data_IF_533195300227
#
_entry.id   IF_533195300227
#
_cell.length_a   1.000
_cell.length_b   1.000
_cell.length_c   1.000
_cell.angle_alpha   90.00
_cell.angle_beta   90.00
_cell.angle_gamma   90.00
#
_symmetry.space_group_name_H-M   'P 1'
#
loop_
_entity.id
_entity.type
_entity.pdbx_description
1 polymer ?
#
# COMPACT_ATOMS: atom_id res chain seq x y z
N UNK A 1 33.95 -13.54 20.86
CA UNK A 1 33.27 -12.87 20.55
C UNK A 1 32.93 -11.64 21.82
N UNK A 2 32.92 -10.19 21.57
CA UNK A 2 31.78 -9.94 23.29
C UNK A 2 30.95 -9.82 23.78
N UNK A 3 30.55 -10.16 24.46
CA UNK A 3 29.07 -10.27 24.38
C UNK A 3 27.87 -9.59 24.47
N UNK A 4 27.42 -9.70 23.93
CA UNK A 4 26.18 -8.76 23.32
C UNK A 4 24.93 -8.32 24.53
N UNK A 5 25.23 -6.71 24.46
CA UNK A 5 24.14 -6.07 25.42
C UNK A 5 22.88 -6.59 25.30
N UNK A 6 22.43 -6.64 26.41
CA UNK A 6 20.25 -6.23 26.05
C UNK A 6 20.17 -5.37 25.35
N UNK A 7 20.83 -4.23 25.64
CA UNK A 7 20.19 -3.11 25.07
C UNK A 7 20.69 -2.94 23.22
N UNK A 8 21.78 -3.57 22.69
CA UNK A 8 22.38 -3.58 21.53
C UNK A 8 21.61 -4.96 20.52
N UNK A 9 20.91 -5.69 21.34
CA UNK A 9 20.30 -6.95 20.77
C UNK A 9 18.60 -6.72 20.78
N UNK A 10 18.21 -5.38 22.11
CA UNK A 10 17.05 -4.96 21.60
C UNK A 10 16.82 -3.90 20.49
N UNK A 11 18.09 -3.19 20.14
CA UNK A 11 17.99 -2.27 19.33
C UNK A 11 17.94 -2.80 17.71
N UNK A 12 19.02 -3.84 17.83
CA UNK A 12 19.47 -5.13 16.40
C UNK A 12 17.93 -5.66 16.16
N UNK A 13 17.36 -6.68 16.88
CA UNK A 13 16.11 -7.14 16.83
C UNK A 13 15.10 -6.12 16.29
N UNK A 14 15.15 -4.94 16.89
CA UNK A 14 13.80 -4.23 16.21
C UNK A 14 14.31 -3.42 14.58
N UNK A 15 15.39 -3.67 14.24
CA UNK A 15 15.46 -2.98 12.81
C UNK A 15 15.47 -4.16 11.82
N UNK A 16 15.52 -5.34 13.05
CA UNK A 16 15.27 -6.91 12.02
C UNK A 16 13.86 -6.66 11.43
N UNK A 17 13.28 -6.58 12.38
CA UNK A 17 11.46 -6.92 12.02
C UNK A 17 10.77 -5.56 11.24
N UNK A 18 11.33 -4.30 11.37
CA UNK A 18 11.27 -3.31 10.72
C UNK A 18 11.56 -3.19 9.45
N UNK A 19 12.75 -3.91 9.09
CA UNK A 19 13.38 -4.09 7.85
C UNK A 19 12.74 -5.55 6.96
N UNK A 20 11.59 -6.08 7.94
CA UNK A 20 10.34 -7.60 7.40
C UNK A 20 9.54 -7.43 7.53
N UNK A 21 8.89 -6.60 7.53
CA UNK A 21 7.29 -5.85 7.52
C UNK A 21 6.22 -7.14 7.33
N UNK A 22 5.74 -7.62 8.36
CA UNK A 22 4.70 -8.64 7.33
C UNK A 22 5.28 -9.92 7.25
N UNK A 23 6.35 -10.22 7.68
CA UNK A 23 6.87 -11.27 7.20
C UNK A 23 7.32 -12.03 8.90
N UNK A 24 7.25 -13.54 8.84
CA UNK A 24 7.45 -14.33 9.97
C UNK A 24 8.99 -14.29 10.34
N UNK A 25 9.23 -14.18 11.06
CA UNK A 25 10.77 -14.72 12.02
C UNK A 25 10.55 -15.43 12.71
N UNK A 26 11.70 -16.73 12.65
CA UNK A 26 11.41 -17.57 13.32
C UNK A 26 12.14 -17.34 14.74
N UNK A 27 11.59 -17.40 15.81
CA UNK A 27 12.56 -17.13 17.20
C UNK A 27 13.42 -17.95 17.26
N UNK A 28 14.17 -19.30 16.80
CA UNK A 28 15.18 -19.64 16.23
C UNK A 28 16.29 -18.18 15.76
N UNK A 29 16.07 -17.68 14.59
CA UNK A 29 17.00 -16.77 13.98
C UNK A 29 17.36 -16.05 14.56
N UNK A 30 16.30 -15.29 15.67
CA UNK A 30 17.32 -14.04 16.64
C UNK A 30 18.08 -15.01 17.67
N UNK A 31 17.93 -16.21 18.17
CA UNK A 31 18.77 -17.12 18.86
C UNK A 31 19.93 -17.35 18.47
N UNK A 32 20.27 -17.86 17.42
CA UNK A 32 20.92 -17.82 16.28
C UNK A 32 22.04 -16.53 16.47
N UNK A 33 21.67 -15.28 15.82
CA UNK A 33 22.03 -14.18 15.11
C UNK A 33 22.56 -13.82 16.84
N UNK A 34 21.91 -14.24 17.65
CA UNK A 34 22.84 -12.97 18.79
C UNK A 34 23.57 -14.04 20.06
N UNK A 35 23.80 -15.73 19.92
CA UNK A 35 23.92 -16.39 20.63
C UNK A 35 23.07 -16.29 21.76
N UNK A 36 21.77 -16.51 21.93
CA UNK A 36 20.89 -15.72 23.33
C UNK A 36 19.73 -17.31 23.35
N UNK A 37 19.38 -17.58 24.70
CA UNK A 37 18.35 -18.31 24.92
C UNK A 37 17.04 -18.02 24.19
N UNK A 38 16.01 -18.97 24.49
CA UNK A 38 14.76 -18.57 23.69
C UNK A 38 13.77 -18.15 24.90
N UNK A 39 13.85 -18.05 26.48
CA UNK A 39 13.37 -17.46 27.56
C UNK A 39 13.92 -15.82 27.22
N UNK A 40 15.35 -15.65 26.75
CA UNK A 40 15.76 -14.22 26.59
C UNK A 40 15.25 -13.87 25.49
N UNK A 41 15.14 -14.13 23.84
CA UNK A 41 14.69 -13.62 23.27
C UNK A 41 13.25 -13.52 23.04
N UNK A 42 12.15 -14.46 23.28
CA UNK A 42 10.57 -14.01 24.00
C UNK A 42 10.48 -12.84 25.10
N UNK A 43 11.55 -12.82 25.85
CA UNK A 43 11.45 -11.45 26.66
C UNK A 43 11.65 -9.97 25.93
N UNK A 44 12.71 -10.15 25.50
CA UNK A 44 13.24 -9.15 24.40
C UNK A 44 12.07 -8.77 23.96
N UNK A 45 11.51 -9.28 22.96
CA UNK A 45 10.44 -9.25 21.74
C UNK A 45 9.06 -8.75 22.90
N UNK A 46 8.87 -9.36 23.78
CA UNK A 46 8.13 -9.03 24.36
C UNK A 46 7.97 -6.98 25.05
N UNK A 47 9.52 -6.68 24.93
CA UNK A 47 9.93 -5.41 25.39
C UNK A 47 9.56 -4.62 24.03
N UNK A 48 9.95 -5.30 22.91
CA UNK A 48 9.82 -4.37 21.69
C UNK A 48 8.08 -4.71 21.51
N UNK A 49 7.55 -5.38 21.48
CA UNK A 49 5.91 -5.32 21.58
C UNK A 49 5.58 -4.10 22.28
N UNK A 50 5.56 -4.40 23.21
CA UNK A 50 5.18 -3.23 24.74
C UNK A 50 5.49 -1.56 23.90
N UNK A 51 6.65 -1.37 23.51
CA UNK A 51 7.02 -0.33 22.65
C UNK A 51 6.48 0.41 21.49
N UNK A 52 6.75 -0.55 20.76
CA UNK A 52 6.01 -0.59 19.36
C UNK A 52 4.23 0.01 19.71
N UNK A 53 3.70 -0.55 20.51
CA UNK A 53 2.37 -0.49 20.70
C UNK A 53 2.18 0.68 21.51
N UNK A 54 2.96 1.25 22.74
CA UNK A 54 3.02 2.13 23.24
C UNK A 54 2.99 3.78 22.15
N UNK A 55 4.35 3.60 21.68
CA UNK A 55 4.57 4.42 20.69
C UNK A 55 3.66 4.83 19.50
N UNK A 56 2.42 3.48 19.07
CA UNK A 56 1.81 3.94 17.31
C UNK A 56 2.75 3.83 16.24
N UNK A 57 4.07 2.46 16.90
CA UNK A 57 4.85 2.37 15.97
C UNK A 57 4.25 0.97 15.01
N UNK A 58 3.57 0.16 15.06
CA UNK A 58 3.08 -0.95 14.38
C UNK A 58 2.86 -1.95 15.42
N UNK A 59 2.20 -3.20 15.25
CA UNK A 59 2.35 -4.23 15.97
C UNK A 59 3.18 -5.36 15.56
N UNK A 60 3.30 -6.29 16.84
CA UNK A 60 4.10 -7.45 16.68
C UNK A 60 3.19 -8.40 16.96
N UNK A 61 3.41 -9.55 16.28
CA UNK A 61 1.89 -10.75 16.39
C UNK A 61 3.12 -12.09 16.94
N UNK A 62 2.69 -12.49 17.79
CA UNK A 62 2.88 -14.36 17.92
C UNK A 62 2.30 -14.81 16.88
N UNK A 63 2.87 -15.46 15.84
CA UNK A 63 2.59 -16.97 14.90
C UNK A 63 2.57 -18.60 15.68
N UNK A 64 1.69 -19.13 16.87
CA UNK A 64 1.90 -20.09 16.39
C UNK A 64 2.15 -21.62 15.69
N UNK A 65 2.69 -22.72 16.35
CA UNK A 65 3.17 -24.00 15.42
C UNK A 65 4.25 -23.56 15.29
N UNK A 66 4.88 -24.92 14.45
CA UNK A 66 6.27 -25.75 14.37
C UNK A 66 6.99 -24.50 14.13
N UNK A 67 6.96 -24.24 12.57
CA UNK A 67 7.28 -22.75 12.02
C UNK A 67 6.71 -21.38 12.38
N UNK A 68 6.50 -21.44 13.47
CA UNK A 68 5.56 -20.47 14.38
C UNK A 68 7.23 -19.16 14.85
N UNK A 69 6.50 -18.00 14.88
CA UNK A 69 7.68 -16.80 15.08
C UNK A 69 7.03 -15.77 15.61
N UNK A 70 7.69 -14.14 14.96
CA UNK A 70 7.24 -13.63 15.24
C UNK A 70 6.39 -12.56 13.96
N UNK A 71 5.54 -11.34 13.56
CA UNK A 71 5.28 -11.39 12.39
C UNK A 71 5.48 -9.72 12.94
N UNK A 72 6.22 -8.66 12.40
CA UNK A 72 5.94 -7.31 12.77
C UNK A 72 4.81 -6.47 11.59
N UNK A 73 4.13 -6.01 11.84
CA UNK A 73 3.09 -5.45 10.77
C UNK A 73 3.17 -3.67 11.40
N UNK A 74 3.72 -3.08 10.48
CA UNK A 74 3.59 -1.34 10.28
C UNK A 74 2.39 -0.91 10.75
N UNK A 75 1.48 -1.49 11.31
CA UNK A 75 0.37 -1.16 11.91
C UNK A 75 -0.33 0.39 12.15
N UNK A 76 -1.12 1.15 11.32
CA UNK A 76 -1.79 2.45 11.67
C UNK A 76 -2.76 2.07 12.28
N UNK A 77 -3.00 3.10 13.23
CA UNK A 77 -4.47 3.10 14.38
C UNK A 77 -5.30 3.94 13.11
N UNK A 78 -6.41 4.22 13.09
CA UNK A 78 -7.93 4.86 12.29
C UNK A 78 -7.27 6.48 12.83
N UNK A 79 -7.09 6.83 14.16
CA UNK A 79 -7.24 8.16 14.40
C UNK A 79 -5.88 8.91 14.15
N UNK A 80 -4.79 7.82 13.87
CA UNK A 80 -3.55 8.68 13.15
C UNK A 80 -3.33 8.27 11.60
N UNK A 81 -3.98 7.64 11.00
CA UNK A 81 -4.34 7.46 9.75
C UNK A 81 -5.30 8.47 9.26
N UNK A 82 -5.99 8.84 10.17
CA UNK A 82 -7.14 9.87 9.49
C UNK A 82 -6.17 11.66 9.60
N UNK A 83 -5.19 11.69 10.80
CA UNK A 83 -4.67 12.72 11.29
C UNK A 83 -3.48 13.11 9.85
N UNK A 84 -3.08 11.89 9.58
CA UNK A 84 -1.87 11.94 8.18
C UNK A 84 -2.24 12.26 7.11
N UNK A 85 -3.64 11.63 7.13
CA UNK A 85 -4.41 11.70 5.37
C UNK A 85 -4.61 13.59 5.45
N UNK A 86 -5.41 13.92 6.48
CA UNK A 86 -6.00 15.77 6.68
C UNK A 86 -4.49 16.45 6.70
N UNK A 87 -3.84 15.95 7.11
CA UNK A 87 -2.25 17.02 6.79
C UNK A 87 -2.04 16.96 5.43
N UNK A 88 -1.96 15.78 4.63
CA UNK A 88 -2.09 15.80 3.64
C UNK A 88 -2.86 16.30 2.51
N UNK A 89 -4.46 16.25 2.77
CA UNK A 89 -5.28 17.29 2.32
C UNK A 89 -5.11 18.36 2.20
N UNK A 90 -4.72 19.00 3.39
CA UNK A 90 -4.38 20.59 3.69
C UNK A 90 -3.05 20.82 2.57
N UNK A 91 -1.79 20.13 2.64
CA UNK A 91 -1.21 20.43 1.94
C UNK A 91 -1.47 20.32 0.16
N UNK A 92 -2.23 19.13 -0.08
CA UNK A 92 -2.64 19.44 -1.54
C UNK A 92 -3.99 20.11 -1.90
N UNK A 93 -4.68 21.26 -0.89
CA UNK A 93 -5.57 21.81 -1.28
C UNK A 93 -4.53 23.36 -1.04
N UNK A 94 -3.69 23.36 -1.24
CA UNK A 94 -2.95 24.91 -1.57
C UNK A 94 -2.70 25.05 -2.76
N UNK A 95 -2.94 26.90 -2.76
CA UNK A 95 -3.36 27.45 -4.16
C UNK A 95 -2.15 26.90 -4.94
N UNK A 96 -2.84 26.87 -6.27
CA UNK A 96 -1.96 26.61 -7.75
C UNK A 96 -1.66 25.24 -7.85
N UNK A 97 -2.23 24.57 -7.21
CA UNK A 97 -2.27 23.09 -7.26
C UNK A 97 -3.03 22.45 -8.45
N UNK A 98 -4.36 23.18 -8.53
CA UNK A 98 -5.14 22.62 -9.77
C UNK A 98 -4.69 22.95 -11.03
N UNK A 99 -4.63 22.53 -11.61
CA UNK A 99 -4.11 22.55 -13.73
C UNK A 99 -5.03 22.39 -14.27
N UNK A 100 -5.46 23.10 -15.66
CA UNK A 100 -6.34 23.49 -16.42
C UNK A 100 -7.10 22.07 -16.68
N UNK A 101 -8.56 21.75 -16.76
CA UNK A 101 -9.35 20.45 -16.94
C UNK A 101 -9.54 19.95 -15.30
N UNK A 102 -9.09 21.01 -14.21
CA UNK A 102 -9.40 20.10 -12.99
C UNK A 102 -8.25 19.41 -12.26
N UNK A 103 -7.09 19.04 -13.12
CA UNK A 103 -6.14 18.10 -13.13
C UNK A 103 -5.50 18.65 -11.80
N UNK A 104 -5.29 17.69 -10.42
CA UNK A 104 -4.78 18.14 -9.18
C UNK A 104 -2.91 17.62 -9.97
N UNK A 105 -2.01 18.59 -9.83
CA UNK A 105 -0.68 18.29 -9.36
C UNK A 105 -0.33 17.74 -8.26
N UNK A 106 0.15 16.75 -8.56
CA UNK A 106 0.42 15.32 -7.37
C UNK A 106 2.20 14.48 -7.74
N UNK A 107 2.57 14.94 -8.54
CA UNK A 107 3.74 14.83 -8.72
C UNK A 107 4.80 14.74 -7.50
N UNK A 108 4.66 15.82 -6.51
CA UNK A 108 5.48 16.12 -6.15
C UNK A 108 5.33 15.64 -4.45
N UNK A 109 4.28 15.05 -4.41
CA UNK A 109 3.53 13.69 -3.54
C UNK A 109 4.36 12.73 -3.85
N UNK A 110 4.16 12.13 -5.34
CA UNK A 110 4.40 10.96 -5.83
C UNK A 110 5.76 10.94 -5.46
N UNK A 111 6.24 11.74 -5.70
CA UNK A 111 7.89 11.68 -5.40
C UNK A 111 8.64 11.65 -3.99
N UNK A 112 7.51 11.91 -3.13
CA UNK A 112 7.79 12.33 -1.64
C UNK A 112 7.90 10.94 -0.85
N UNK A 113 9.24 9.85 -0.52
CA UNK A 113 8.83 8.69 -0.37
C UNK A 113 8.31 8.62 1.23
N UNK A 114 8.90 9.65 1.86
CA UNK A 114 8.50 9.38 3.30
C UNK A 114 6.65 9.70 3.76
N UNK A 115 5.89 10.43 2.65
CA UNK A 115 4.83 10.50 2.16
C UNK A 115 3.96 9.26 2.05
N UNK A 116 4.58 9.02 0.99
CA UNK A 116 4.28 7.34 0.53
C UNK A 116 4.37 6.10 1.25
N UNK A 117 5.41 5.73 1.93
CA UNK A 117 5.83 4.94 2.75
C UNK A 117 4.51 5.25 4.07
N UNK A 118 4.27 5.77 4.65
CA UNK A 118 3.22 6.43 5.56
C UNK A 118 1.78 6.14 5.05
N UNK A 119 1.50 6.45 3.26
CA UNK A 119 0.43 6.05 2.51
C UNK A 119 -0.05 4.70 2.48
N UNK A 120 1.55 3.84 2.17
CA UNK A 120 1.17 2.16 1.59
C UNK A 120 1.13 1.57 3.06
N UNK A 121 1.52 2.36 4.50
CA UNK A 121 1.51 1.47 5.46
C UNK A 121 -0.25 1.90 6.01
N UNK A 122 -0.61 2.75 6.23
CA UNK A 122 -1.96 2.94 6.22
C UNK A 122 -2.73 1.97 5.01
N UNK A 123 -2.87 2.25 4.09
CA UNK A 123 -3.52 0.93 3.00
C UNK A 123 -2.91 -0.59 3.67
N UNK A 124 -2.30 -0.91 3.54
CA UNK A 124 -1.44 -1.43 3.76
C UNK A 124 -2.50 -2.72 5.37
N UNK A 125 -2.56 -1.62 6.30
CA UNK A 125 -3.01 -2.47 7.20
C UNK A 125 -4.87 -2.40 7.07
N UNK A 126 -5.20 -2.21 5.86
CA UNK A 126 -6.67 -2.68 5.73
C UNK A 126 -6.64 -3.60 4.48
N UNK A 127 -5.76 -4.22 4.96
CA UNK A 127 -5.76 -5.70 3.97
C UNK A 127 -4.68 -6.55 4.13
N UNK A 128 -4.26 -6.84 5.60
CA UNK A 128 -3.00 -7.54 5.88
C UNK A 128 -3.86 -9.12 6.54
N UNK A 129 -5.66 -8.60 6.55
CA UNK A 129 -6.39 -10.09 7.09
C UNK A 129 -6.82 -10.36 5.51
N UNK A 130 -6.79 -9.56 4.04
CA UNK A 130 -7.18 -10.41 2.92
C UNK A 130 -5.62 -11.30 2.19
N UNK A 131 -4.74 -11.12 3.30
CA UNK A 131 -3.14 -12.20 2.97
C UNK A 131 -3.04 -12.11 0.99
N UNK A 132 -3.10 -10.62 0.38
CA UNK A 132 -2.72 -10.90 -1.40
C UNK A 132 -1.60 -11.18 -1.41
N UNK A 133 -1.77 -12.12 -2.76
CA UNK A 133 -0.44 -12.74 -3.49
C UNK A 133 0.65 -11.51 -3.98
N UNK A 134 -0.30 -10.38 -4.09
CA UNK A 134 0.48 -9.08 -4.57
C UNK A 134 -0.24 -8.11 -4.88
N UNK A 135 -0.09 -7.03 -5.32
CA UNK A 135 -0.45 -5.85 -5.54
C UNK A 135 -0.34 -5.10 -6.94
N UNK A 136 -1.66 -5.18 -7.98
CA UNK A 136 -1.73 -4.68 -8.88
C UNK A 136 -1.82 -2.93 -9.30
N UNK A 137 -1.16 -2.49 -10.32
CA UNK A 137 -1.41 -1.13 -10.25
C UNK A 137 -1.10 -1.08 -11.90
N UNK A 138 -1.00 0.32 -12.09
CA UNK A 138 -1.07 0.52 -13.49
C UNK A 138 0.66 1.90 -13.68
N UNK A 139 0.73 1.72 -14.84
CA UNK A 139 2.18 2.67 -15.09
C UNK A 139 1.47 3.84 -15.39
N UNK A 140 2.08 5.29 -14.45
CA UNK A 140 3.10 5.30 -14.31
C UNK A 140 2.74 5.67 -12.52
N UNK A 141 2.23 6.56 -12.77
CA UNK A 141 2.38 7.53 -11.33
C UNK A 141 1.59 6.72 -10.29
N UNK A 142 0.68 5.44 -10.20
CA UNK A 142 0.45 4.62 -9.14
C UNK A 142 1.55 3.60 -8.80
N UNK A 143 2.30 3.45 -9.26
CA UNK A 143 3.89 2.63 -9.22
C UNK A 143 4.39 2.74 -7.87
N UNK A 144 4.98 4.29 -7.48
CA UNK A 144 5.31 4.30 -5.91
C UNK A 144 4.59 3.98 -5.18
N UNK A 145 3.29 4.09 -4.56
CA UNK A 145 2.01 4.26 -3.74
C UNK A 145 1.99 2.47 -3.52
N UNK A 146 1.92 1.93 -5.08
CA UNK A 146 1.56 0.22 -4.94
C UNK A 146 2.79 -0.07 -4.59
N UNK A 147 4.21 0.26 -4.64
CA UNK A 147 5.02 -0.50 -4.18
C UNK A 147 5.74 -0.47 -2.44
N UNK A 148 4.98 1.03 -1.87
CA UNK A 148 4.86 1.50 -0.25
C UNK A 148 3.72 0.53 0.19
N UNK A 149 2.72 0.32 -0.18
CA UNK A 149 2.00 -0.92 0.03
C UNK A 149 2.38 -2.67 0.24
N UNK A 150 2.75 -2.63 -1.01
CA UNK A 150 3.22 -4.14 -1.01
C UNK A 150 4.60 -4.19 -0.21
N UNK A 151 5.69 -3.45 0.02
CA UNK A 151 6.27 -3.85 0.76
C UNK A 151 6.00 -3.78 2.57
N UNK A 152 4.67 -2.98 2.84
CA UNK A 152 4.41 -3.07 4.02
C UNK A 152 3.82 -4.38 4.06
N UNK A 153 2.73 -5.29 2.75
CA UNK A 153 2.41 -6.44 2.96
C UNK A 153 2.98 -7.78 2.38
N UNK A 154 4.56 -6.99 2.58
CA UNK A 154 5.60 -8.44 2.08
C UNK A 154 5.38 -9.64 0.49
N UNK A 155 4.90 -8.72 -0.26
CA UNK A 155 4.15 -9.10 -1.55
C UNK A 155 4.85 -8.54 -2.31
N UNK A 156 4.90 -9.14 -3.59
CA UNK A 156 5.41 -8.31 -5.03
C UNK A 156 4.56 -7.27 -5.42
N UNK A 157 4.95 -6.17 -6.89
CA UNK A 157 4.16 -5.86 -7.25
C UNK A 157 3.89 -6.25 -8.79
N UNK A 158 2.93 -6.08 -9.17
CA UNK A 158 2.49 -6.41 -10.29
C UNK A 158 1.83 -5.08 -11.57
N UNK A 159 3.06 -4.44 -12.57
CA UNK A 159 2.70 -3.37 -12.89
C UNK A 159 2.01 -3.72 -14.59
N UNK A 160 0.89 -3.10 -14.65
CA UNK A 160 0.02 -3.37 -15.77
C UNK A 160 0.31 -2.04 -16.99
N UNK A 161 0.56 -2.56 -18.22
CA UNK A 161 1.13 -1.28 -19.44
C UNK A 161 0.52 -1.04 -20.36
N UNK A 162 0.45 0.04 -20.93
CA UNK A 162 -0.27 0.04 -22.12
C UNK A 162 0.75 -0.55 -23.41
N UNK A 163 2.28 -0.78 -23.06
CA UNK A 163 2.45 -2.07 -24.00
C UNK A 163 3.33 -2.77 -23.29
N UNK A 164 3.31 -4.14 -23.76
CA UNK A 164 4.68 -4.85 -23.53
C UNK A 164 5.60 -4.98 -24.60
N UNK A 165 6.78 -5.43 -23.69
CA UNK A 165 7.86 -5.24 -24.47
C UNK A 165 8.12 -6.88 -25.11
N UNK A 166 8.57 -7.23 -26.33
CA UNK A 166 9.05 -8.28 -27.22
C UNK A 166 9.67 -9.48 -25.98
N UNK A 167 10.82 -8.68 -24.80
CA UNK A 167 11.36 -9.38 -24.41
C UNK A 167 10.32 -9.92 -22.87
N UNK A 168 9.29 -9.53 -23.09
CA UNK A 168 8.12 -10.29 -21.75
C UNK A 168 7.73 -11.02 -21.75
N UNK A 169 8.03 -11.87 -23.63
CA UNK A 169 6.91 -13.10 -23.97
C UNK A 169 5.26 -12.82 -23.74
N UNK A 170 4.63 -13.61 -23.66
CA UNK A 170 3.28 -13.66 -23.97
C UNK A 170 2.66 -13.24 -23.25
N UNK A 171 1.90 -12.47 -23.38
CA UNK A 171 0.83 -11.40 -22.92
C UNK A 171 -0.61 -11.61 -22.87
N UNK A 172 -1.25 -11.25 -21.80
CA UNK A 172 -2.74 -10.87 -22.41
C UNK A 172 -3.32 -9.01 -22.41
N UNK A 173 -3.92 -8.81 -23.31
CA UNK A 173 -4.21 -7.50 -23.88
C UNK A 173 -5.37 -7.52 -23.40
N UNK A 174 -6.11 -6.26 -22.53
CA UNK A 174 -7.49 -5.74 -22.44
C UNK A 174 -7.19 -4.20 -23.23
N UNK A 175 -8.63 -4.51 -23.99
CA UNK A 175 -8.56 -2.86 -24.88
C UNK A 175 -10.33 -2.80 -24.21
N UNK A 176 -9.96 -1.71 -23.34
CA UNK A 176 -11.55 -0.78 -22.76
C UNK A 176 -11.97 0.62 -23.52
N UNK A 177 -13.23 0.36 -23.66
CA UNK A 177 -13.42 1.46 -24.74
C UNK A 177 -13.49 2.80 -23.35
N UNK A 178 -12.52 4.36 -23.36
CA UNK A 178 -12.49 5.36 -22.99
C UNK A 178 -13.02 6.39 -23.35
N UNK A 179 -14.45 7.09 -23.32
CA UNK A 179 -15.05 7.79 -24.08
C UNK A 179 -14.90 7.38 -25.68
N UNK A 180 -14.18 8.60 -25.83
CA UNK A 180 -14.30 8.53 -27.54
C UNK A 180 -13.30 7.77 -28.24
N UNK A 181 -12.19 6.89 -27.24
CA UNK A 181 -11.15 6.36 -27.51
C UNK A 181 -10.79 5.45 -26.94
N UNK A 182 -9.88 4.02 -27.21
CA UNK A 182 -10.30 2.70 -26.67
C UNK A 182 -8.22 2.99 -26.21
N UNK A 183 -8.18 2.38 -24.61
CA UNK A 183 -7.21 2.08 -23.92
C UNK A 183 -6.87 0.47 -24.00
N UNK A 184 -5.55 0.44 -24.27
CA UNK A 184 -5.15 -1.19 -23.87
C UNK A 184 -4.26 -1.05 -22.76
N UNK A 185 -4.64 -2.46 -22.26
CA UNK A 185 -3.60 -2.47 -21.27
C UNK A 185 -2.99 -4.05 -21.13
N UNK A 186 -2.39 -4.12 -20.78
CA UNK A 186 -1.37 -5.25 -21.37
C UNK A 186 -0.71 -5.83 -19.83
N UNK A 187 -0.58 -7.66 -19.80
CA UNK A 187 -0.29 -8.08 -18.85
C UNK A 187 0.83 -9.60 -18.77
N UNK A 188 1.75 -9.17 -18.78
CA UNK A 188 2.60 -10.90 -19.48
C UNK A 188 2.34 -11.70 -18.92
N UNK A 189 2.34 -13.15 -18.98
CA UNK A 189 1.08 -13.93 -18.45
C UNK A 189 1.87 -14.66 -17.33
N UNK A 190 3.47 -14.78 -17.26
CA UNK A 190 4.33 -15.31 -16.77
C UNK A 190 4.45 -14.62 -14.78
N UNK A 191 3.67 -13.59 -15.08
CA UNK A 191 3.73 -13.01 -13.66
C UNK A 191 2.59 -13.06 -12.95
N UNK A 192 1.39 -13.69 -13.29
CA UNK A 192 -0.11 -14.02 -12.34
C UNK A 192 0.13 -15.40 -12.46
N UNK A 193 -0.53 -15.79 -11.44
CA UNK A 193 -1.41 -17.52 -11.71
C UNK A 193 -2.59 -17.65 -11.52
N UNK A 194 -3.21 -18.49 -11.95
CA UNK A 194 -4.74 -18.49 -11.79
C UNK A 194 -5.15 -18.90 -10.31
N UNK A 195 -6.40 -18.29 -9.65
CA UNK A 195 -6.52 -18.38 -8.03
C UNK A 195 -5.87 -17.49 -6.97
N UNK A 196 -4.68 -17.04 -7.60
CA UNK A 196 -4.34 -15.71 -7.00
C UNK A 196 -5.20 -14.53 -6.41
N UNK A 197 -5.05 -13.81 -5.19
CA UNK A 197 -5.16 -12.57 -4.74
C UNK A 197 -5.27 -11.31 -4.67
N UNK A 198 -5.30 -10.43 -5.47
CA UNK A 198 -4.77 -9.44 -5.70
C UNK A 198 -5.48 -8.11 -5.01
N UNK A 199 -4.61 -6.95 -4.41
CA UNK A 199 -5.30 -5.87 -4.07
C UNK A 199 -4.65 -4.50 -5.44
N UNK A 200 -5.68 -3.96 -6.49
CA UNK A 200 -5.51 -2.89 -6.35
C UNK A 200 -5.17 -1.60 -6.27
N UNK A 201 -3.38 -1.08 -6.65
CA UNK A 201 -3.24 0.22 -5.54
C UNK A 201 -3.24 1.25 -7.14
N UNK A 202 -3.82 2.63 -7.30
CA UNK A 202 -3.67 3.33 -7.90
C UNK A 202 -3.42 4.98 -8.03
N UNK A 203 -3.31 5.58 -8.61
CA UNK A 203 -2.85 7.32 -8.62
C UNK A 203 -3.95 7.97 -8.43
N UNK A 204 -4.88 7.71 -9.21
CA UNK A 204 -6.21 8.85 -9.39
C UNK A 204 -7.75 7.88 -10.14
N UNK A 205 -8.56 7.96 -9.53
CA UNK A 205 -9.81 7.44 -9.57
C UNK A 205 -10.88 8.77 -9.92
N UNK A 206 -10.57 9.31 -11.21
CA UNK A 206 -11.44 10.11 -12.00
C UNK A 206 -12.43 9.60 -12.72
N UNK A 207 -12.86 8.63 -13.50
CA UNK A 207 -13.63 8.15 -14.49
C UNK A 207 -14.18 6.61 -13.99
N UNK A 208 -13.01 6.10 -13.62
CA UNK A 208 -13.10 4.33 -13.63
C UNK A 208 -12.64 3.34 -14.52
N UNK A 209 -12.35 4.08 -15.18
CA UNK A 209 -11.73 3.27 -16.76
C UNK A 209 -10.36 2.51 -16.41
N UNK A 210 -9.31 3.39 -15.41
CA UNK A 210 -8.03 2.42 -15.51
C UNK A 210 -8.83 1.05 -14.59
N UNK A 211 -9.34 1.29 -13.74
CA UNK A 211 -9.44 0.35 -12.31
C UNK A 211 -10.50 -0.62 -13.18
N UNK A 212 -11.72 -0.40 -13.91
CA UNK A 212 -12.49 -1.49 -14.43
C UNK A 212 -11.30 -2.24 -15.57
N UNK A 213 -10.67 -1.11 -16.40
CA UNK A 213 -9.66 -2.70 -17.37
C UNK A 213 -8.37 -3.19 -16.17
N UNK A 214 -8.24 -3.11 -15.06
CA UNK A 214 -7.45 -3.63 -14.17
C UNK A 214 -8.21 -4.76 -13.70
N UNK A 215 -9.59 -4.77 -13.47
CA UNK A 215 -10.50 -5.76 -12.70
C UNK A 215 -10.79 -7.16 -14.09
N UNK A 216 -10.85 -6.05 -15.26
CA UNK A 216 -11.52 -7.18 -16.77
C UNK A 216 -9.82 -7.62 -16.83
N UNK A 217 -9.24 -7.27 -16.75
CA UNK A 217 -7.67 -7.77 -16.90
C UNK A 217 -7.20 -8.97 -15.93
N UNK A 218 -7.73 -9.11 -14.56
CA UNK A 218 -7.53 -10.14 -13.33
C UNK A 218 -8.58 -10.84 -13.88
N UNK A 219 -9.71 -10.64 -14.07
CA UNK A 219 -10.98 -11.59 -14.61
C UNK A 219 -10.14 -12.98 -15.80
N UNK A 220 -9.65 -12.05 -16.97
CA UNK A 220 -8.73 -13.09 -17.70
C UNK A 220 -7.82 -13.91 -17.24
N UNK A 221 -7.41 -13.74 -16.17
CA UNK A 221 -6.26 -14.21 -15.27
C UNK A 221 -6.69 -15.05 -14.72
N UNK A 222 -8.14 -15.16 -14.39
CA UNK A 222 -8.94 -15.52 -13.02
C UNK A 222 -8.46 -15.57 -11.40
N UNK A 223 -7.77 -13.94 -11.21
CA UNK A 223 -7.33 -13.75 -10.05
C UNK A 223 -8.49 -12.95 -9.60
N UNK A 224 -8.61 -12.99 -7.98
CA UNK A 224 -9.74 -12.43 -7.53
C UNK A 224 -9.31 -11.09 -6.81
N UNK A 225 -9.96 -10.08 -7.47
CA UNK A 225 -9.39 -8.75 -6.39
C UNK A 225 -10.44 -8.55 -5.51
N UNK A 226 -9.29 -8.66 -4.12
CA UNK A 226 -10.12 -8.46 -2.55
C UNK A 226 -9.81 -6.98 -2.46
N UNK A 227 -9.70 -6.25 -2.76
CA UNK A 227 -9.64 -4.92 -2.72
C UNK A 227 -9.08 -3.90 -3.52
N UNK A 228 -8.99 -2.34 -3.36
CA UNK A 228 -8.91 -1.29 -4.31
C UNK A 228 -8.25 0.17 -4.10
N UNK A 229 -7.56 0.60 -4.18
CA UNK A 229 -7.17 2.31 -3.39
C UNK A 229 -6.63 2.73 -4.10
N UNK A 230 -6.89 4.05 -3.76
CA UNK A 230 -6.21 5.30 -4.78
C UNK A 230 -5.93 6.28 -3.76
N UNK A 231 -4.54 6.93 -4.40
CA UNK A 231 -4.01 7.87 -3.56
C UNK A 231 -5.26 8.87 -3.29
N UNK A 232 -6.33 9.49 -4.80
CA UNK A 232 -6.82 10.49 -4.59
C UNK A 232 -7.91 10.04 -5.52
N UNK A 233 -9.43 10.09 -5.43
CA UNK A 233 -10.94 10.21 -6.31
C UNK A 233 -11.61 11.56 -6.18
N UNK A 234 -12.00 12.14 -7.55
CA UNK A 234 -13.00 13.03 -7.53
C UNK A 234 -14.15 12.46 -6.59
N UNK A 235 -15.14 13.81 -6.14
CA UNK A 235 -16.00 12.84 -5.10
C UNK A 235 -17.25 11.92 -6.43
N UNK A 236 -17.88 12.63 -7.38
CA UNK A 236 -18.31 11.85 -8.22
C UNK A 236 -17.87 10.58 -8.79
N UNK A 237 -16.90 10.20 -9.49
CA UNK A 237 -16.09 8.65 -9.30
C UNK A 237 -16.15 7.87 -7.69
N UNK A 238 -15.59 8.35 -6.78
CA UNK A 238 -15.88 7.84 -5.40
C UNK A 238 -17.28 7.18 -5.51
N UNK A 239 -18.26 8.10 -5.27
CA UNK A 239 -19.79 7.90 -5.50
C UNK A 239 -20.32 6.80 -6.03
N UNK A 240 -19.62 6.36 -7.53
CA UNK A 240 -20.15 5.93 -8.81
C UNK A 240 -19.58 4.49 -8.10
N UNK A 241 -18.72 4.42 -6.83
CA UNK A 241 -17.58 2.81 -7.35
C UNK A 241 -17.20 3.05 -5.74
N UNK A 242 -18.10 2.95 -4.50
CA UNK A 242 -17.91 3.22 -3.14
C UNK A 242 -17.00 2.18 -2.57
N UNK A 243 -16.96 0.72 -3.28
CA UNK A 243 -15.81 0.31 -2.80
C UNK A 243 -14.44 0.38 -2.74
N UNK A 244 -14.14 1.51 -3.54
CA UNK A 244 -12.56 1.66 -3.64
C UNK A 244 -12.37 2.56 -2.31
N UNK A 245 -11.78 2.24 -1.93
CA UNK A 245 -10.51 3.18 -0.67
C UNK A 245 -9.78 4.06 -0.80
N UNK A 246 -10.54 5.25 -1.83
CA UNK A 246 -9.18 6.47 -1.68
C UNK A 246 -8.50 7.17 -0.44
N UNK A 247 -7.31 7.73 -0.49
CA UNK A 247 -6.63 8.35 0.75
C UNK A 247 -7.43 9.38 0.78
N UNK A 248 -7.42 10.25 -0.06
CA UNK A 248 -8.09 11.65 -0.23
C UNK A 248 -9.13 11.83 -1.54
N UNK A 249 -10.11 12.80 -1.28
CA UNK A 249 -11.15 12.63 -2.09
C UNK A 249 -11.36 14.26 -2.36
N UNK A 250 -11.61 14.45 -3.81
CA UNK A 250 -11.06 15.82 -4.49
C UNK A 250 -12.86 16.50 -4.60
N UNK A 251 -13.74 17.38 -3.64
CA UNK A 251 -14.72 17.49 -3.99
C UNK A 251 -15.23 18.22 -4.79
N UNK A 252 -14.32 19.21 -5.24
CA UNK A 252 -14.05 20.38 -6.44
C UNK A 252 -12.91 21.34 -6.18
N UNK A 253 -13.11 22.45 -7.10
CA UNK A 253 -12.56 23.61 -7.22
C UNK A 253 -13.01 24.64 -7.03
N UNK A 254 -12.71 26.06 -5.65
CA UNK A 254 -13.01 26.71 -5.33
C UNK A 254 -12.63 27.69 -6.22
N UNK A 255 -14.11 28.57 -6.69
CA UNK A 255 -14.00 29.45 -8.15
C UNK A 255 -13.36 30.68 -7.68
N UNK A 256 -13.06 31.28 -6.11
CA UNK A 256 -12.89 32.50 -5.99
C UNK A 256 -11.25 32.24 -5.60
N UNK A 257 -10.99 31.22 -4.73
CA UNK A 257 -9.14 31.08 -4.57
C UNK A 257 -8.73 30.02 -5.68
N UNK A 258 -9.36 29.43 -6.56
CA UNK A 258 -8.87 27.99 -7.47
C UNK A 258 -7.64 27.67 -6.96
N UNK A 259 -8.67 27.23 -5.67
CA UNK A 259 -8.03 26.12 -4.66
C UNK A 259 -8.88 24.77 -4.80
N UNK A 260 -8.19 23.56 -4.62
CA UNK A 260 -8.91 21.96 -4.50
C UNK A 260 -9.16 22.16 -3.02
N UNK A 261 -10.85 21.61 -3.15
CA UNK A 261 -11.45 21.36 -1.57
C UNK A 261 -11.15 19.86 -1.55
N UNK A 262 -10.27 19.35 -0.71
CA UNK A 262 -10.31 18.10 -0.62
C UNK A 262 -10.24 17.18 0.85
N UNK A 263 -10.87 16.24 1.11
CA UNK A 263 -10.77 15.39 2.16
C UNK A 263 -10.51 14.52 2.63
N UNK A 264 -10.08 13.72 3.39
CA UNK A 264 -9.75 11.99 3.52
C UNK A 264 -11.21 11.41 3.17
N UNK A 265 -10.52 10.50 2.52
CA UNK A 265 -11.30 9.21 2.37
C UNK A 265 -12.50 8.97 3.33
N UNK A 266 -13.82 8.78 3.31
CA UNK A 266 -14.88 8.17 4.46
C UNK A 266 -14.47 7.47 5.32
N UNK A 267 -13.81 6.55 4.64
CA UNK A 267 -13.55 5.04 4.91
C UNK A 267 -12.07 5.23 6.19
N UNK A 268 -11.52 6.28 6.60
CA UNK A 268 -10.56 6.72 7.27
C UNK A 268 -11.55 7.17 8.67
N UNK A 269 -12.69 7.13 8.73
CA UNK A 269 -13.20 7.87 9.64
C UNK A 269 -13.84 6.89 10.90
N UNK A 270 -13.71 5.59 10.47
CA UNK A 270 -14.41 4.66 11.44
C UNK A 270 -15.68 4.52 11.11
#
# INVERSE_FOLDING_TARGET
>A
MDRIRRTERLAAMTQMLINAPNRSLALSTFCETFDTAKSSASEDLDIIRTALKRFHLGTLETLPGAAGGVRYRPYVEKEDAFAAVNALCERMSAPGRVLPGALLYIADLVGDPAALERMGEILATEYYDVEPDFVLTMEMQGIPLAMMTARALDVPVVIARRSVKAYEGAAVHITNPVGSSFKTMSLPKRLVKEGQKTVIVDDVLRTGGTLSGMRSLMDEFRVTVAGEAVLIATEEAYQADPDVRPLMVMEGVDAATGAAKIRPGDWLRG
#
